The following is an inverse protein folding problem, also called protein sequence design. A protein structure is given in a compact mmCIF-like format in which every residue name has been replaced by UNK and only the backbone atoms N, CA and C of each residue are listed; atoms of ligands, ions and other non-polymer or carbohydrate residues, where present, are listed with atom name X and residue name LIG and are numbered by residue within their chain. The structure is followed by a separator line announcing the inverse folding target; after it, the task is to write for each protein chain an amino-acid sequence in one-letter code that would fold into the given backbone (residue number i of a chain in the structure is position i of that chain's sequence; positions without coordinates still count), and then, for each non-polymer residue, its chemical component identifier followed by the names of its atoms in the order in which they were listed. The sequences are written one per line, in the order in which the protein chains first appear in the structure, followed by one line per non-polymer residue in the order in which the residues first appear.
data_IF_289832662287
#
_entry.id   IF_289832662287
#
_cell.length_a   1.000
_cell.length_b   1.000
_cell.length_c   1.000
_cell.angle_alpha   90.00
_cell.angle_beta   90.00
_cell.angle_gamma   90.00
#
_symmetry.space_group_name_H-M   'P 1'
#
loop_
_entity.id
_entity.type
_entity.pdbx_description
1 polymer ?
#
# COMPACT_ATOMS: atom_id res chain seq x y z
N UNK A 1 -1.08 -20.35 -32.45
CA UNK A 1 -0.19 -19.70 -31.83
C UNK A 1 0.30 -20.46 -30.47
N UNK A 2 1.38 -20.85 -30.32
CA UNK A 2 1.73 -21.66 -28.87
C UNK A 2 2.19 -20.81 -27.84
N UNK A 3 1.07 -19.86 -27.47
CA UNK A 3 1.75 -19.31 -26.53
C UNK A 3 2.29 -20.11 -25.27
N UNK A 4 3.69 -19.90 -24.49
CA UNK A 4 4.14 -20.28 -23.58
C UNK A 4 4.11 -19.41 -22.44
N UNK A 5 3.21 -20.59 -21.48
CA UNK A 5 2.52 -19.98 -19.91
C UNK A 5 3.54 -20.64 -18.67
N UNK A 6 4.59 -19.68 -18.32
CA UNK A 6 6.17 -19.87 -17.48
C UNK A 6 4.85 -18.97 -15.89
N UNK A 7 4.02 -19.70 -15.61
CA UNK A 7 4.24 -19.10 -13.90
C UNK A 7 5.39 -18.80 -13.25
N UNK A 8 5.61 -17.69 -12.19
CA UNK A 8 6.71 -18.13 -11.53
C UNK A 8 6.18 -19.49 -10.15
N UNK A 9 7.19 -19.35 -8.96
CA UNK A 9 6.97 -20.06 -8.06
C UNK A 9 5.73 -19.55 -6.75
N UNK A 10 4.41 -20.13 -6.82
CA UNK A 10 3.64 -19.05 -6.32
C UNK A 10 3.81 -19.92 -4.61
N UNK A 11 3.78 -21.00 -4.17
CA UNK A 11 3.29 -21.84 -3.18
C UNK A 11 3.91 -21.31 -1.83
N UNK A 12 5.73 -21.06 -1.50
CA UNK A 12 6.25 -20.83 -0.75
C UNK A 12 5.86 -18.95 -0.25
N UNK A 13 6.15 -18.18 -1.55
CA UNK A 13 5.22 -17.05 -1.38
C UNK A 13 3.74 -16.36 -0.60
N UNK A 14 2.70 -17.58 -1.24
CA UNK A 14 1.29 -17.30 -0.57
C UNK A 14 1.15 -17.96 0.52
N UNK A 15 1.88 -19.21 0.59
CA UNK A 15 1.75 -19.86 2.16
C UNK A 15 2.55 -18.25 3.48
N UNK A 16 3.86 -17.95 3.20
CA UNK A 16 4.13 -16.80 4.52
C UNK A 16 3.44 -16.03 3.83
N UNK A 17 3.03 -15.09 2.85
CA UNK A 17 1.78 -14.04 2.50
C UNK A 17 0.65 -14.13 3.71
N UNK A 18 0.33 -15.42 3.30
CA UNK A 18 -0.86 -16.00 4.14
C UNK A 18 -1.17 -16.20 5.56
N UNK A 19 0.32 -16.54 5.85
CA UNK A 19 0.23 -16.64 7.63
C UNK A 19 0.55 -15.11 7.86
N UNK A 20 0.80 -14.59 7.25
CA UNK A 20 1.41 -13.15 7.73
C UNK A 20 -0.17 -12.17 7.84
N UNK A 21 -0.58 -12.25 7.01
CA UNK A 21 -2.21 -11.76 6.64
C UNK A 21 -3.16 -12.54 7.89
N UNK A 22 -3.12 -13.46 8.45
CA UNK A 22 -3.53 -14.26 9.07
C UNK A 22 -3.37 -13.98 10.64
N UNK A 23 -2.04 -13.52 10.92
CA UNK A 23 -1.39 -13.30 12.22
C UNK A 23 -1.88 -11.67 12.55
N UNK A 24 -1.91 -10.73 11.40
CA UNK A 24 -2.05 -9.02 11.08
C UNK A 24 -3.77 -9.14 11.31
N UNK A 25 -4.29 -10.03 10.89
CA UNK A 25 -6.07 -9.72 10.90
C UNK A 25 -6.61 -10.36 12.21
N UNK A 26 -5.92 -11.64 12.96
CA UNK A 26 -6.07 -11.92 13.90
C UNK A 26 -5.74 -11.17 15.05
N UNK A 27 -4.70 -10.42 15.02
CA UNK A 27 -4.23 -8.92 16.28
C UNK A 27 -5.20 -8.16 16.07
N UNK A 28 -5.78 -7.57 14.90
CA UNK A 28 -6.33 -6.98 14.23
C UNK A 28 -8.11 -6.45 14.58
N UNK A 29 -8.36 -8.22 14.73
CA UNK A 29 -9.48 -8.39 14.83
C UNK A 29 -9.39 -8.66 16.63
N UNK A 30 -8.42 -9.43 17.17
CA UNK A 30 -9.13 -9.12 18.51
C UNK A 30 -8.90 -7.87 19.38
N UNK A 31 -7.66 -6.73 19.09
CA UNK A 31 -7.98 -5.34 19.14
C UNK A 31 -9.57 -5.09 19.10
N UNK A 32 -9.87 -5.15 18.07
CA UNK A 32 -11.06 -3.90 17.50
C UNK A 32 -12.23 -4.68 18.75
N UNK A 33 -12.17 -6.12 18.62
CA UNK A 33 -13.59 -6.66 19.75
C UNK A 33 -12.90 -6.33 21.43
N UNK A 34 -12.14 -6.21 21.43
CA UNK A 34 -11.54 -5.73 22.86
C UNK A 34 -11.85 -4.29 23.12
N UNK A 35 -11.68 -3.84 22.20
CA UNK A 35 -11.62 -2.53 21.83
C UNK A 35 -13.32 -1.79 22.13
N UNK A 36 -14.59 -3.03 21.82
CA UNK A 36 -15.50 -2.12 21.61
C UNK A 36 -16.61 -3.26 23.15
N UNK A 37 -15.40 -3.65 23.98
CA UNK A 37 -15.87 -4.29 25.49
C UNK A 37 -15.32 -3.63 26.25
N UNK A 38 -14.75 -2.83 26.12
CA UNK A 38 -14.19 -1.85 26.80
C UNK A 38 -14.12 -0.72 27.05
N UNK A 39 -14.11 -0.58 28.64
CA UNK A 39 -14.97 1.22 28.66
C UNK A 39 -13.89 2.20 28.08
N UNK A 40 -14.32 3.58 28.01
CA UNK A 40 -13.38 4.36 27.62
C UNK A 40 -11.85 4.89 28.66
N UNK A 41 -10.81 4.34 28.20
CA UNK A 41 -9.36 4.98 29.06
C UNK A 41 -8.12 4.12 28.85
N UNK A 42 -7.28 4.00 29.67
CA UNK A 42 -5.82 3.81 28.76
C UNK A 42 -5.96 2.53 28.24
N UNK A 43 -6.76 1.36 28.30
CA UNK A 43 -6.65 0.02 27.75
C UNK A 43 -7.95 -0.09 26.52
N UNK A 44 -8.65 0.77 26.39
CA UNK A 44 -9.02 1.57 25.01
C UNK A 44 -8.30 1.63 24.05
N UNK A 45 -7.31 2.95 24.32
CA UNK A 45 -6.46 3.16 23.46
C UNK A 45 -5.77 1.88 23.12
N UNK A 46 -4.58 1.12 23.94
CA UNK A 46 -3.78 -0.09 24.03
C UNK A 46 -4.70 -1.14 22.39
N UNK A 47 -5.95 -1.17 22.78
CA UNK A 47 -6.67 -2.19 21.73
C UNK A 47 -6.61 -1.35 20.66
N UNK A 48 -7.21 0.06 20.36
CA UNK A 48 -7.18 0.79 19.35
C UNK A 48 -5.39 0.77 18.86
N UNK A 49 -4.76 1.32 19.36
CA UNK A 49 -3.65 1.25 18.73
C UNK A 49 -3.03 0.25 18.24
N UNK A 50 -3.22 -1.19 19.05
CA UNK A 50 -2.95 -2.70 18.23
C UNK A 50 -3.41 -3.25 17.25
N UNK A 51 -4.93 -2.67 17.17
CA UNK A 51 -6.26 -2.84 16.39
C UNK A 51 -5.66 -2.07 14.59
N UNK A 52 -5.28 -1.10 14.77
CA UNK A 52 -5.00 -0.17 13.86
C UNK A 52 -3.41 -0.50 13.66
N UNK A 53 -2.55 -0.91 14.17
CA UNK A 53 -1.21 -1.12 13.84
C UNK A 53 -1.38 -2.47 13.29
N UNK A 54 -1.55 -3.16 13.65
CA UNK A 54 -2.21 -4.44 12.92
C UNK A 54 -2.61 -4.72 11.68
N UNK A 55 -3.90 -3.58 11.72
CA UNK A 55 -4.39 -3.14 10.19
C UNK A 55 -3.74 -2.55 9.22
N UNK A 56 -2.64 -1.88 9.50
CA UNK A 56 -1.92 -1.26 8.69
C UNK A 56 -1.46 -1.55 7.32
N UNK A 57 -0.31 -2.97 7.74
CA UNK A 57 0.06 -3.39 6.65
C UNK A 57 -0.85 -4.56 6.34
N UNK A 58 -2.24 -5.14 6.56
CA UNK A 58 -3.25 -5.59 5.65
C UNK A 58 -3.12 -5.30 4.22
N UNK A 59 -3.45 -4.62 3.90
CA UNK A 59 -3.37 -4.44 2.55
C UNK A 59 -2.50 -4.54 1.43
N UNK A 60 -1.20 -4.02 1.88
CA UNK A 60 0.20 -4.49 1.41
C UNK A 60 0.05 -5.53 1.47
N UNK A 61 0.30 -6.57 2.36
CA UNK A 61 0.49 -8.26 1.90
C UNK A 61 -0.67 -8.54 1.21
N UNK A 62 -2.02 -7.88 1.84
CA UNK A 62 -2.98 -8.53 0.62
C UNK A 62 -2.79 -8.14 -0.34
N UNK A 63 -2.00 -7.49 -1.06
CA UNK A 63 -1.59 -6.38 -2.41
C UNK A 63 -0.98 -7.44 -2.99
N UNK A 64 0.35 -7.82 -2.02
CA UNK A 64 1.39 -9.14 -2.52
C UNK A 64 0.93 -10.26 -2.39
N UNK A 65 0.04 -11.00 -2.01
CA UNK A 65 -0.22 -12.15 -2.07
C UNK A 65 -1.55 -12.08 -3.47
N UNK A 66 -2.27 -11.62 -3.47
CA UNK A 66 -3.05 -11.41 -4.70
C UNK A 66 -2.02 -11.35 -5.82
N UNK A 67 -1.51 -10.07 -6.28
CA UNK A 67 -0.66 -9.80 -7.29
C UNK A 67 0.67 -11.50 -7.65
N UNK A 68 0.83 -12.13 -6.33
CA UNK A 68 1.94 -13.25 -6.55
C UNK A 68 0.82 -14.30 -7.12
N UNK A 69 -0.77 -14.35 -6.77
CA UNK A 69 -1.35 -15.59 -7.05
C UNK A 69 -1.73 -15.26 -8.53
N UNK A 70 -2.00 -14.07 -9.36
CA UNK A 70 -2.09 -13.48 -10.68
C UNK A 70 -0.74 -13.77 -11.43
N UNK A 71 0.60 -13.73 -10.99
CA UNK A 71 1.99 -13.41 -11.82
C UNK A 71 2.00 -14.62 -12.96
N UNK A 72 2.03 -14.04 -13.82
CA UNK A 72 2.38 -15.02 -14.93
C UNK A 72 3.58 -14.08 -15.87
N UNK A 73 4.06 -15.45 -16.61
CA UNK A 73 5.36 -14.67 -17.77
C UNK A 73 4.22 -15.70 -18.59
N UNK A 74 4.12 -14.73 -20.15
CA UNK A 74 3.54 -15.37 -21.35
C UNK A 74 4.47 -14.80 -22.41
N UNK A 75 5.09 -16.04 -22.25
CA UNK A 75 5.77 -15.98 -24.18
C UNK A 75 5.15 -16.05 -25.10
N UNK A 76 5.04 -15.52 -26.14
CA UNK A 76 4.93 -15.80 -26.96
C UNK A 76 5.67 -15.43 -28.15
N UNK A 77 5.80 -15.63 -29.68
CA UNK A 77 6.17 -15.55 -31.09
C UNK A 77 7.04 -14.15 -31.23
N UNK A 78 5.70 -12.89 -30.57
CA UNK A 78 6.15 -11.74 -31.05
C UNK A 78 6.18 -10.86 -29.78
N UNK A 79 5.97 -10.84 -28.18
CA UNK A 79 6.33 -10.63 -27.42
C UNK A 79 6.19 -11.43 -26.01
N UNK A 80 7.16 -11.19 -25.30
CA UNK A 80 7.08 -12.11 -23.35
C UNK A 80 6.23 -10.46 -22.66
N UNK A 81 5.19 -11.22 -22.13
CA UNK A 81 4.10 -9.87 -21.39
C UNK A 81 4.51 -10.58 -20.14
N UNK A 82 4.62 -9.57 -19.30
CA UNK A 82 4.96 -10.05 -17.61
C UNK A 82 3.89 -9.28 -17.00
N UNK A 83 2.42 -10.30 -16.38
CA UNK A 83 1.69 -9.76 -15.57
C UNK A 83 2.53 -9.99 -14.24
N UNK A 84 2.28 -8.78 -13.48
CA UNK A 84 2.35 -9.19 -12.44
C UNK A 84 1.15 -8.05 -11.44
N UNK A 85 0.50 -9.02 -10.50
CA UNK A 85 -0.69 -8.11 -9.56
C UNK A 85 -1.72 -7.54 -10.78
N UNK A 86 -1.79 -6.21 -10.67
CA UNK A 86 -2.63 -5.11 -11.60
C UNK A 86 -1.88 -4.66 -12.60
N UNK A 87 -0.26 -5.05 -12.75
CA UNK A 87 0.33 -4.11 -13.59
C UNK A 87 0.88 -5.10 -14.68
N UNK A 88 0.86 -5.18 -16.26
CA UNK A 88 1.23 -5.32 -17.45
C UNK A 88 1.69 -4.89 -18.03
N UNK A 89 3.14 -5.63 -18.23
CA UNK A 89 4.34 -5.38 -19.17
C UNK A 89 4.60 -6.40 -20.49
N UNK A 90 4.17 -5.67 -21.37
CA UNK A 90 4.37 -6.64 -23.32
C UNK A 90 6.14 -5.73 -23.81
N UNK A 91 6.93 -6.66 -23.71
CA UNK A 91 8.01 -6.32 -24.14
C UNK A 91 8.08 -7.53 -25.64
N UNK A 92 8.45 -6.60 -26.73
CA UNK A 92 8.55 -7.42 -28.07
C UNK A 92 9.51 -8.12 -27.96
N UNK A 93 9.58 -9.11 -28.56
CA UNK A 93 11.09 -9.64 -28.87
C UNK A 93 12.38 -9.37 -29.11
N UNK A 94 11.98 -9.08 -30.20
CA UNK A 94 12.78 -8.02 -31.11
C UNK A 94 13.89 -6.82 -30.48
N UNK A 95 13.20 -6.12 -29.21
CA UNK A 95 13.96 -5.58 -28.01
C UNK A 95 14.39 -6.17 -27.39
N UNK A 96 14.38 -7.66 -26.82
CA UNK A 96 15.44 -8.32 -26.08
C UNK A 96 16.68 -8.95 -27.09
N UNK A 97 17.70 -8.47 -26.14
CA UNK A 97 19.18 -8.17 -26.64
C UNK A 97 19.69 -9.77 -26.27
N UNK A 98 19.40 -10.08 -24.81
CA UNK A 98 20.11 -11.10 -24.48
C UNK A 98 18.70 -11.78 -23.29
N UNK A 99 18.41 -12.90 -22.86
CA UNK A 99 18.17 -13.46 -21.67
C UNK A 99 19.42 -14.63 -21.36
N UNK A 100 20.19 -14.41 -19.64
CA UNK A 100 20.66 -15.39 -19.42
C UNK A 100 20.54 -15.58 -17.59
N UNK A 101 21.17 -16.84 -17.18
CA UNK A 101 21.29 -16.89 -15.73
C UNK A 101 21.28 -15.61 -14.96
N UNK A 102 20.65 -15.45 -13.75
CA UNK A 102 21.10 -14.33 -12.39
C UNK A 102 22.70 -14.85 -12.19
N UNK A 103 22.65 -16.39 -12.16
CA UNK A 103 24.14 -17.58 -11.68
C UNK A 103 25.32 -16.95 -12.02
N UNK A 104 25.23 -16.68 -13.58
CA UNK A 104 26.18 -16.78 -14.65
C UNK A 104 27.11 -15.07 -14.40
N UNK A 105 26.83 -14.37 -13.78
CA UNK A 105 27.07 -12.94 -13.48
C UNK A 105 28.47 -13.24 -12.71
N UNK A 106 29.22 -12.52 -13.24
CA UNK A 106 30.69 -12.14 -12.31
C UNK A 106 30.49 -11.64 -10.94
N UNK A 107 29.64 -10.65 -10.91
CA UNK A 107 29.46 -10.17 -9.70
C UNK A 107 27.89 -10.12 -9.14
N UNK A 108 27.66 -11.05 -8.19
CA UNK A 108 26.07 -11.03 -7.76
C UNK A 108 25.39 -9.84 -7.53
N UNK A 109 23.98 -9.97 -7.92
CA UNK A 109 22.96 -9.14 -7.96
C UNK A 109 22.60 -8.81 -6.39
N UNK A 110 23.10 -7.96 -5.89
CA UNK A 110 21.61 -7.72 -4.94
C UNK A 110 20.60 -7.21 -4.57
N UNK A 111 19.57 -7.45 -4.09
CA UNK A 111 18.51 -7.94 -3.53
C UNK A 111 17.94 -6.28 -3.32
N UNK A 112 16.72 -5.68 -3.80
CA UNK A 112 15.78 -5.02 -3.14
C UNK A 112 15.77 -5.16 -2.01
N UNK A 113 15.73 -3.87 -1.52
CA UNK A 113 15.54 -3.84 0.12
C UNK A 113 14.05 -4.29 1.17
N UNK A 114 12.94 -4.32 -0.14
CA UNK A 114 11.69 -4.74 0.53
C UNK A 114 11.31 -6.16 -0.02
N UNK A 115 12.25 -7.07 -0.22
CA UNK A 115 12.47 -8.01 -1.26
C UNK A 115 11.70 -9.61 -0.24
N UNK A 116 11.54 -10.05 -0.45
CA UNK A 116 10.39 -11.14 0.55
C UNK A 116 10.22 -12.24 -0.34
N UNK A 117 10.28 -13.35 0.08
CA UNK A 117 9.69 -14.92 -0.55
C UNK A 117 8.54 -14.35 -1.33
N UNK A 118 7.89 -14.68 -2.62
CA UNK A 118 6.85 -14.24 -3.04
C UNK A 118 6.47 -12.85 -3.82
N UNK A 119 7.56 -12.05 -3.20
CA UNK A 119 8.35 -10.95 -3.37
C UNK A 119 9.12 -10.13 -3.27
N UNK A 120 10.21 -10.49 -4.75
CA UNK A 120 11.39 -10.02 -5.08
C UNK A 120 10.79 -8.52 -5.69
N UNK A 121 10.53 -7.93 -5.62
CA UNK A 121 9.79 -6.46 -5.86
C UNK A 121 10.91 -5.28 -6.23
N UNK A 122 11.45 -4.48 -6.94
CA UNK A 122 11.89 -2.90 -6.88
C UNK A 122 12.92 -3.01 -8.30
N UNK A 123 13.93 -1.41 -7.73
CA UNK A 123 14.76 -1.24 -8.67
C UNK A 123 16.35 -1.39 -8.19
N UNK A 124 16.85 -2.11 -8.57
CA UNK A 124 18.67 -2.23 -8.31
C UNK A 124 19.66 -1.61 -9.56
N UNK A 125 20.80 -0.85 -9.25
CA UNK A 125 21.55 -0.50 -9.93
C UNK A 125 22.66 -2.03 -9.90
N UNK A 126 23.02 -2.45 -11.20
CA UNK A 126 24.25 -3.05 -11.16
C UNK A 126 25.14 -2.44 -11.91
N UNK A 127 26.49 -3.07 -10.99
CA UNK A 127 27.55 -2.14 -11.73
C UNK A 127 27.85 -2.69 -13.62
N UNK A 128 27.64 -3.68 -13.62
CA UNK A 128 27.69 -4.08 -15.23
C UNK A 128 26.41 -3.82 -16.20
N UNK A 129 25.42 -3.99 -15.85
CA UNK A 129 24.20 -3.87 -16.73
C UNK A 129 22.71 -2.73 -16.24
N UNK A 130 23.69 -1.52 -15.63
CA UNK A 130 22.76 -0.37 -15.19
C UNK A 130 21.51 -0.86 -14.56
N UNK A 131 20.31 -0.46 -14.67
CA UNK A 131 19.16 -0.89 -13.68
C UNK A 131 18.63 -2.05 -14.05
N UNK A 132 17.98 -2.56 -13.10
CA UNK A 132 17.51 -4.39 -12.65
C UNK A 132 16.25 -3.79 -12.39
N UNK A 133 15.31 -4.40 -12.66
CA UNK A 133 14.00 -3.96 -12.41
C UNK A 133 13.56 -5.69 -12.10
N UNK A 134 13.44 -6.07 -10.68
CA UNK A 134 12.66 -6.89 -10.27
C UNK A 134 11.45 -7.34 -10.11
N UNK A 135 10.80 -8.77 -10.91
CA UNK A 135 9.79 -8.67 -10.95
C UNK A 135 9.67 -10.42 -11.03
N UNK A 136 9.94 -10.69 -9.90
CA UNK A 136 10.41 -12.17 -9.34
C UNK A 136 9.50 -12.41 -7.91
N UNK A 137 9.58 -13.55 -8.20
CA UNK A 137 8.88 -14.55 -6.71
C UNK A 137 9.84 -15.44 -6.00
N UNK A 138 11.20 -15.27 -6.40
CA UNK A 138 11.96 -15.96 -5.66
C UNK A 138 13.30 -15.32 -6.18
N UNK A 139 14.47 -15.35 -5.06
CA UNK A 139 15.74 -14.64 -5.79
C UNK A 139 16.82 -15.81 -5.82
N UNK A 140 16.65 -17.33 -6.07
CA UNK A 140 17.39 -18.31 -6.53
C UNK A 140 17.65 -18.48 -8.09
N UNK A 141 16.30 -18.89 -8.48
CA UNK A 141 16.08 -19.29 -10.47
C UNK A 141 15.80 -17.78 -10.85
N UNK A 142 16.43 -16.89 -11.16
CA UNK A 142 16.73 -15.23 -11.50
C UNK A 142 17.09 -15.60 -12.88
N UNK A 143 15.95 -15.27 -13.88
CA UNK A 143 16.37 -14.92 -15.15
C UNK A 143 16.42 -13.24 -15.92
N UNK A 144 17.71 -13.06 -16.42
CA UNK A 144 17.93 -11.63 -16.42
C UNK A 144 17.19 -11.50 -18.13
N UNK A 145 16.47 -10.64 -18.13
CA UNK A 145 15.92 -10.82 -19.66
C UNK A 145 16.22 -9.03 -19.97
N UNK A 146 17.46 -8.40 -20.93
CA UNK A 146 17.86 -7.35 -20.71
C UNK A 146 17.17 -7.30 -22.30
N UNK A 147 16.65 -5.46 -22.20
CA UNK A 147 16.43 -5.14 -23.19
C UNK A 147 16.72 -3.53 -23.64
N UNK A 148 16.98 -2.81 -24.80
CA UNK A 148 17.39 -1.81 -25.48
C UNK A 148 17.34 -0.88 -23.82
N UNK A 149 16.29 -0.84 -23.13
CA UNK A 149 16.20 0.54 -21.81
C UNK A 149 16.37 -0.11 -20.98
N UNK A 150 15.60 -1.11 -20.20
CA UNK A 150 16.84 -1.84 -18.71
C UNK A 150 16.56 -3.45 -19.10
N UNK A 151 17.27 -3.50 -17.82
CA UNK A 151 16.97 -5.39 -17.67
C UNK A 151 16.16 -5.77 -15.99
N UNK A 152 15.28 -6.60 -16.94
CA UNK A 152 14.14 -7.41 -16.04
C UNK A 152 14.70 -8.53 -15.15
N UNK A 153 14.35 -8.58 -14.21
CA UNK A 153 14.59 -10.11 -12.98
C UNK A 153 13.25 -10.74 -13.38
N UNK A 154 13.44 -11.87 -14.07
CA UNK A 154 11.92 -12.73 -13.89
C UNK A 154 12.54 -14.17 -12.82
N UNK A 155 11.27 -14.88 -12.49
CA UNK A 155 11.46 -16.32 -12.19
C UNK A 155 10.76 -17.30 -12.64
N UNK A 156 10.59 -17.50 -13.87
CA UNK A 156 9.86 -18.11 -14.03
C UNK A 156 10.10 -19.83 -13.19
N UNK A 157 9.03 -20.53 -13.36
CA UNK A 157 9.10 -22.06 -12.39
C UNK A 157 10.05 -23.15 -13.04
N UNK A 158 9.96 -22.87 -14.37
CA UNK A 158 11.20 -23.58 -15.43
C UNK A 158 11.82 -22.69 -16.17
N UNK A 159 13.19 -22.15 -15.64
CA UNK A 159 13.80 -21.35 -16.42
C UNK A 159 14.52 -22.18 -17.62
N UNK A 160 14.70 -23.37 -17.77
CA UNK A 160 15.39 -23.99 -19.14
C UNK A 160 14.23 -24.03 -20.18
N UNK A 161 12.88 -24.43 -19.94
CA UNK A 161 11.98 -24.65 -20.62
C UNK A 161 11.44 -23.07 -21.83
N UNK A 162 11.42 -21.75 -20.45
CA UNK A 162 11.40 -20.69 -20.81
C UNK A 162 12.87 -20.57 -22.32
N UNK A 163 13.95 -20.38 -21.84
CA UNK A 163 15.03 -20.28 -22.26
C UNK A 163 14.86 -21.26 -23.99
N UNK A 164 14.58 -22.41 -23.71
CA UNK A 164 14.16 -22.90 -25.14
C UNK A 164 12.58 -22.58 -26.04
N UNK A 165 12.27 -22.21 -25.24
CA UNK A 165 11.00 -21.85 -25.97
C UNK A 165 11.04 -20.32 -26.85
N UNK A 166 12.10 -19.42 -26.11
CA UNK A 166 12.74 -18.36 -26.63
C UNK A 166 13.19 -18.62 -27.50
N UNK A 167 14.33 -19.41 -27.42
CA UNK A 167 15.28 -19.18 -28.87
C UNK A 167 14.32 -19.94 -30.04
N UNK A 168 13.24 -21.11 -29.62
CA UNK A 168 12.58 -21.33 -30.58
C UNK A 168 12.01 -20.21 -31.35
N UNK A 169 11.39 -19.75 -30.60
CA UNK A 169 10.55 -18.29 -31.16
C UNK A 169 11.28 -17.20 -31.58
N UNK A 170 12.53 -16.65 -31.49
CA UNK A 170 13.49 -16.38 -32.22
C UNK A 170 13.87 -16.95 -33.72
N UNK A 171 14.15 -18.03 -33.55
CA UNK A 171 14.56 -18.67 -35.09
C UNK A 171 13.04 -18.92 -35.96
N UNK A 172 11.96 -18.74 -35.41
CA UNK A 172 10.90 -18.57 -36.41
C UNK A 172 10.77 -17.14 -36.82
N UNK A 173 11.13 -16.31 -35.97
CA UNK A 173 11.37 -14.68 -36.56
C UNK A 173 9.72 -13.79 -35.87
N UNK A 174 9.50 -13.12 -36.07
CA UNK A 174 8.18 -12.08 -35.70
C UNK A 174 7.83 -11.95 -37.48
N UNK A 175 6.22 -12.18 -37.51
CA UNK A 175 5.88 -11.76 -38.98
C UNK A 175 5.27 -10.24 -38.82
N UNK A 176 5.24 -9.95 -37.63
CA UNK A 176 4.60 -8.56 -37.61
C UNK A 176 5.31 -7.80 -35.99
N UNK A 177 6.08 -7.06 -36.07
CA UNK A 177 6.81 -5.83 -34.70
C UNK A 177 5.60 -5.87 -33.52
N UNK A 178 5.68 -6.68 -32.32
CA UNK A 178 4.22 -5.98 -31.23
C UNK A 178 5.28 -4.62 -30.73
N UNK A 179 3.67 -3.70 -30.71
CA UNK A 179 4.09 -2.49 -29.71
C UNK A 179 4.63 -2.77 -28.70
N UNK A 180 5.96 -2.15 -27.77
CA UNK A 180 5.98 -2.29 -26.51
C UNK A 180 4.75 -1.48 -25.54
N UNK A 181 4.17 -2.45 -25.27
CA UNK A 181 2.78 -1.16 -24.08
C UNK A 181 3.04 -2.01 -22.57
N UNK A 182 3.37 -0.94 -22.01
CA UNK A 182 3.36 -0.71 -20.23
C UNK A 182 2.08 -0.41 -19.79
N UNK A 183 1.06 -1.37 -19.83
CA UNK A 183 -0.12 -0.96 -18.54
C UNK A 183 -0.04 -0.50 -17.39
N UNK A 184 0.09 0.35 -16.86
CA UNK A 184 -0.26 0.63 -15.32
C UNK A 184 -1.69 1.22 -15.21
N UNK A 185 -2.34 0.28 -14.05
CA UNK A 185 -3.23 0.35 -13.48
C UNK A 185 -3.24 1.89 -12.75
N UNK A 186 -3.72 3.01 -13.20
CA UNK A 186 -3.37 4.63 -11.46
C UNK A 186 -4.96 4.39 -11.51
N UNK A 187 -4.35 3.97 -10.39
CA UNK A 187 -5.15 4.31 -8.86
C UNK A 187 -4.97 5.59 -8.59
N UNK A 188 -5.68 6.40 -8.39
CA UNK A 188 -6.06 7.65 -7.98
C UNK A 188 -5.19 7.99 -6.59
N UNK A 189 -5.18 6.99 -5.79
CA UNK A 189 -4.62 6.83 -4.43
C UNK A 189 -3.22 6.83 -4.48
N UNK A 190 -2.99 5.87 -5.28
CA UNK A 190 -1.41 5.15 -5.38
C UNK A 190 -0.80 6.63 -6.16
N UNK A 191 -1.03 7.12 -6.77
CA UNK A 191 -1.23 8.67 -7.62
C UNK A 191 -1.05 9.89 -6.72
N UNK A 192 -1.82 10.18 -6.10
CA UNK A 192 -1.80 11.03 -4.55
C UNK A 192 -0.70 10.47 -3.90
N UNK A 193 -0.45 9.46 -3.53
CA UNK A 193 0.42 8.78 -2.37
C UNK A 193 2.24 9.33 -2.81
N UNK A 194 2.17 9.39 -4.04
CA UNK A 194 3.65 10.07 -4.59
C UNK A 194 3.57 11.24 -4.47
N UNK A 195 2.65 12.19 -4.30
CA UNK A 195 2.48 13.20 -4.30
C UNK A 195 2.97 13.75 -2.38
N UNK A 196 4.36 14.31 -2.12
CA UNK A 196 4.96 14.41 -0.86
C UNK A 196 3.47 15.46 -0.27
N UNK A 197 3.19 16.18 -0.68
CA UNK A 197 2.31 16.97 -0.12
C UNK A 197 0.70 16.37 0.35
N UNK A 198 0.36 15.41 -0.39
CA UNK A 198 -0.61 14.80 -0.36
C UNK A 198 -0.60 13.97 0.96
N UNK A 199 0.79 13.22 0.43
CA UNK A 199 1.20 12.30 1.64
C UNK A 199 0.74 12.81 3.00
N UNK A 200 1.71 14.09 3.12
CA UNK A 200 2.17 14.87 4.59
C UNK A 200 0.86 15.16 5.15
N UNK A 201 -0.32 15.73 3.90
CA UNK A 201 -1.34 15.72 4.48
C UNK A 201 -2.65 14.93 5.11
N UNK A 202 -2.58 13.82 4.43
CA UNK A 202 -3.20 12.81 5.02
C UNK A 202 -2.46 11.38 6.18
N UNK A 203 -1.38 11.88 6.80
CA UNK A 203 -0.48 11.56 7.31
C UNK A 203 -0.19 12.66 8.64
N UNK A 204 -1.11 13.84 8.41
CA UNK A 204 -1.05 14.73 9.43
C UNK A 204 -2.59 14.64 9.90
N UNK A 205 -3.65 14.24 8.92
CA UNK A 205 -4.81 14.27 9.53
C UNK A 205 -4.83 12.97 10.51
N UNK A 206 -4.37 11.97 9.49
CA UNK A 206 -4.38 10.71 10.59
C UNK A 206 -3.67 10.69 11.78
N UNK A 207 -2.45 10.99 12.10
CA UNK A 207 -1.83 11.55 13.41
C UNK A 207 -2.59 12.54 14.08
N UNK A 208 -3.19 13.27 14.04
CA UNK A 208 -4.01 14.36 14.57
C UNK A 208 -5.17 13.80 14.98
N UNK A 209 -5.82 12.80 14.21
CA UNK A 209 -7.39 11.97 14.84
C UNK A 209 -7.00 11.07 15.45
N UNK A 210 -6.01 10.39 15.78
CA UNK A 210 -5.31 8.99 16.13
C UNK A 210 -4.69 9.88 17.95
N UNK A 211 -4.28 11.17 17.87
CA UNK A 211 -3.70 11.71 18.72
C UNK A 211 -5.07 12.28 19.92
N UNK A 212 -6.08 12.64 18.96
CA UNK A 212 -7.40 13.47 19.71
C UNK A 212 -7.53 11.96 20.10
N UNK A 213 -7.83 11.23 19.64
CA UNK A 213 -8.54 9.62 20.64
C UNK A 213 -7.59 9.42 21.26
N UNK A 214 -6.30 8.90 21.45
CA UNK A 214 -5.40 8.81 22.52
C UNK A 214 -5.91 9.57 23.45
N UNK A 215 -5.91 10.82 23.36
CA UNK A 215 -5.71 12.10 24.38
C UNK A 215 -6.80 11.97 25.24
N UNK A 216 -8.23 12.08 24.55
CA UNK A 216 -9.71 12.20 25.46
C UNK A 216 -9.48 10.91 25.81
N UNK A 217 -9.33 9.93 25.77
CA UNK A 217 -9.09 8.76 26.54
C UNK A 217 -8.53 8.49 27.58
N UNK A 218 -7.14 8.93 27.53
CA UNK A 218 -6.61 9.76 28.48
C UNK A 218 -6.76 10.12 29.72
N UNK A 219 -7.69 11.39 29.11
CA UNK A 219 -8.44 12.53 29.66
C UNK A 219 -9.46 11.83 30.73
N UNK A 220 -10.51 10.93 30.27
CA UNK A 220 -11.64 10.10 30.84
C UNK A 220 -11.62 9.81 32.13
N UNK A 221 -10.49 9.24 32.55
CA UNK A 221 -10.04 9.01 33.86
C UNK A 221 -9.96 9.92 34.86
N UNK A 222 -9.32 10.83 34.66
CA UNK A 222 -9.11 12.22 35.31
C UNK A 222 -9.73 12.74 35.78
N UNK A 223 -10.60 13.28 35.14
CA UNK A 223 -11.71 13.98 34.72
C UNK A 223 -13.30 13.05 34.96
N UNK A 224 -14.33 13.52 36.12
CA UNK A 224 -15.79 12.98 36.32
C UNK A 224 -16.27 13.95 35.59
N UNK A 225 -16.25 14.83 35.01
CA UNK A 225 -17.37 15.63 34.33
C UNK A 225 -16.32 16.91 33.83
N UNK A 226 -17.30 17.51 32.75
CA UNK A 226 -17.08 18.29 31.45
C UNK A 226 -17.83 19.44 31.17
N UNK A 227 -17.26 20.44 30.49
CA UNK A 227 -18.16 21.56 30.49
C UNK A 227 -18.40 21.19 28.91
N UNK A 228 -19.51 20.22 28.50
CA UNK A 228 -19.82 19.94 27.04
C UNK A 228 -21.03 20.39 27.16
N UNK A 229 -22.23 20.01 28.40
CA UNK A 229 -23.42 20.38 27.85
C UNK A 229 -23.99 21.74 27.79
N UNK A 230 -25.20 22.31 27.01
CA UNK A 230 -25.99 23.49 27.64
C UNK A 230 -27.32 22.82 28.40
N UNK A 231 -27.46 23.52 29.66
CA UNK A 231 -28.78 23.96 30.42
C UNK A 231 -29.73 24.24 29.98
N UNK A 232 -30.83 24.36 29.74
CA UNK A 232 -32.65 24.79 29.13
C UNK A 232 -31.90 26.50 28.83
N UNK A 233 -31.43 27.10 29.88
CA UNK A 233 -30.70 28.62 30.05
C UNK A 233 -29.63 28.75 29.07
N UNK A 234 -29.13 28.03 28.72
CA UNK A 234 -27.99 28.01 27.95
C UNK A 234 -26.96 28.48 28.36
N UNK A 235 -26.68 27.99 29.98
CA UNK A 235 -25.24 28.05 30.62
C UNK A 235 -24.76 26.81 30.70
N UNK A 236 -23.07 26.75 30.56
CA UNK A 236 -22.68 25.46 30.44
C UNK A 236 -22.70 24.33 31.62
N UNK A 237 -23.46 23.56 31.21
CA UNK A 237 -23.76 22.20 32.12
C UNK A 237 -22.53 21.08 31.88
N UNK A 238 -22.43 20.59 33.45
CA UNK A 238 -21.39 19.71 33.35
C UNK A 238 -22.02 18.66 33.24
N UNK A 239 -21.48 17.45 32.10
CA UNK A 239 -21.51 16.11 31.42
C UNK A 239 -20.59 15.32 31.66
N UNK A 240 -20.58 14.01 32.06
CA UNK A 240 -20.28 12.82 32.02
C UNK A 240 -18.69 12.75 31.14
N UNK A 241 -17.57 13.00 31.23
CA UNK A 241 -15.96 13.09 30.65
C UNK A 241 -16.46 11.90 29.12
N UNK A 242 -17.06 10.87 29.42
CA UNK A 242 -17.35 9.77 28.83
C UNK A 242 -17.95 10.23 27.37
N UNK A 243 -19.06 11.58 27.19
CA UNK A 243 -19.10 11.89 25.85
C UNK A 243 -18.13 12.75 25.45
N UNK A 244 -16.65 13.34 25.58
CA UNK A 244 -15.94 13.43 24.82
C UNK A 244 -15.56 13.03 23.63
N UNK A 245 -15.67 11.67 23.96
CA UNK A 245 -15.22 10.57 22.62
C UNK A 245 -16.31 11.07 21.50
N UNK A 246 -17.47 11.89 21.43
CA UNK A 246 -17.76 12.05 20.13
C UNK A 246 -17.57 13.18 19.15
N UNK A 247 -16.32 13.78 20.42
CA UNK A 247 -15.28 14.92 19.49
C UNK A 247 -14.28 14.20 18.59
N UNK A 248 -14.07 13.01 19.07
CA UNK A 248 -13.27 12.24 18.23
C UNK A 248 -13.34 12.00 16.97
N UNK A 249 -14.41 10.93 17.39
CA UNK A 249 -15.45 10.46 16.17
C UNK A 249 -15.94 11.01 15.17
N UNK A 250 -16.67 12.15 15.80
CA UNK A 250 -16.49 13.54 14.88
C UNK A 250 -16.02 14.24 13.76
N UNK A 251 -14.77 14.71 14.34
CA UNK A 251 -13.28 14.97 13.95
C UNK A 251 -12.98 13.62 12.20
N UNK A 252 -12.65 12.01 12.95
CA UNK A 252 -12.78 10.91 12.65
C UNK A 252 -13.83 10.99 10.72
N UNK A 253 -14.88 11.31 11.24
CA UNK A 253 -16.06 11.19 10.03
C UNK A 253 -15.59 11.81 9.12
N UNK A 254 -15.59 13.52 9.73
CA UNK A 254 -15.50 14.52 8.63
C UNK A 254 -13.71 14.17 7.80
N UNK A 255 -13.17 13.88 8.87
CA UNK A 255 -11.67 13.49 7.95
C UNK A 255 -11.95 12.43 7.25
N UNK A 256 -12.44 11.65 6.90
CA UNK A 256 -13.16 10.52 6.22
C UNK A 256 -13.81 10.78 4.80
N UNK A 257 -14.24 11.56 5.01
CA UNK A 257 -15.52 12.63 4.09
C UNK A 257 -14.53 13.32 3.27
N UNK A 258 -14.21 14.23 3.97
CA UNK A 258 -12.61 15.16 3.19
C UNK A 258 -11.60 14.16 2.64
N UNK A 259 -11.29 13.28 3.21
CA UNK A 259 -10.51 12.52 2.38
C UNK A 259 -10.85 11.72 1.25
N UNK A 260 -12.12 11.05 0.92
CA UNK A 260 -12.89 10.83 0.10
C UNK A 260 -13.34 12.04 -0.76
N UNK A 261 -13.74 13.34 -0.85
CA UNK A 261 -13.99 13.95 -1.37
C UNK A 261 -12.56 14.30 -2.54
N UNK A 262 -11.70 14.77 -1.26
CA UNK A 262 -10.60 14.97 -2.17
C UNK A 262 -9.70 14.14 -3.19
N UNK A 263 -9.82 12.55 -2.84
CA UNK A 263 -9.44 11.71 -3.99
C UNK A 263 -10.29 12.27 -5.29
N UNK A 264 -11.65 12.59 -5.02
CA UNK A 264 -12.64 12.44 -6.12
C UNK A 264 -11.91 13.57 -6.90
N UNK A 265 -11.61 14.84 -6.30
CA UNK A 265 -11.08 16.08 -6.68
C UNK A 265 -9.81 15.46 -7.56
N UNK A 266 -9.04 15.16 -6.83
CA UNK A 266 -7.57 14.65 -7.59
C UNK A 266 -7.70 13.75 -8.54
N UNK A 267 -8.81 13.24 -9.44
CA UNK A 267 -8.84 12.21 -10.29
C UNK A 267 -8.70 12.76 -11.70
N UNK A 268 -9.03 14.51 -11.59
CA UNK A 268 -9.20 15.34 -12.35
C UNK A 268 -8.34 16.75 -12.54
N UNK A 269 -6.72 16.55 -13.84
CA UNK A 269 -5.71 17.55 -13.37
C UNK A 269 -6.47 18.84 -13.02
N UNK A 270 -7.21 19.26 -13.73
CA UNK A 270 -7.81 20.58 -13.59
C UNK A 270 -8.05 20.74 -12.33
N UNK A 271 -8.64 20.24 -11.49
CA UNK A 271 -8.67 20.13 -10.13
C UNK A 271 -8.54 19.82 -8.99
N UNK A 272 -7.13 19.33 -9.28
CA UNK A 272 -6.21 18.72 -8.17
C UNK A 272 -6.02 19.64 -7.09
N UNK A 273 -6.11 21.33 -6.90
CA UNK A 273 -5.56 22.08 -6.49
C UNK A 273 -6.39 21.88 -5.40
N UNK A 274 -8.03 21.92 -5.67
CA UNK A 274 -9.02 21.62 -5.17
C UNK A 274 -9.16 20.38 -4.06
N UNK A 275 -8.33 19.15 -4.16
CA UNK A 275 -8.36 18.45 -3.77
C UNK A 275 -7.02 18.42 -2.29
N UNK A 276 -6.22 19.55 -2.56
CA UNK A 276 -4.94 19.89 -2.02
C UNK A 276 -5.43 21.12 -0.91
N UNK A 277 -6.35 21.87 -0.94
CA UNK A 277 -7.43 22.79 -0.09
C UNK A 277 -8.55 22.10 0.29
N UNK A 278 -9.17 20.72 -0.28
CA UNK A 278 -10.02 19.99 1.17
C UNK A 278 -8.73 19.13 1.83
N UNK A 279 -7.84 18.79 1.34
CA UNK A 279 -7.17 17.68 2.96
C UNK A 279 -6.24 18.96 3.52
N UNK A 280 -6.23 20.09 2.85
CA UNK A 280 -5.48 21.23 4.01
C UNK A 280 -6.58 21.41 5.25
N UNK A 281 -7.98 21.64 4.55
CA UNK A 281 -8.82 21.99 5.64
C UNK A 281 -9.01 21.07 6.37
N UNK A 282 -8.68 19.81 6.16
CA UNK A 282 -9.17 18.84 6.82
C UNK A 282 -8.43 18.37 7.99
N UNK A 283 -6.88 18.47 7.71
CA UNK A 283 -5.75 18.53 8.58
C UNK A 283 -5.57 19.53 9.79
N UNK A 284 -6.25 21.02 9.26
CA UNK A 284 -6.76 22.17 9.71
C UNK A 284 -7.80 21.79 10.78
N UNK A 285 -8.98 21.31 10.71
CA UNK A 285 -10.20 21.07 11.42
C UNK A 285 -9.73 20.03 12.57
N UNK A 286 -8.60 19.28 12.01
CA UNK A 286 -8.85 18.19 12.88
C UNK A 286 -8.08 18.79 14.07
N UNK A 287 -6.81 19.72 13.74
CA UNK A 287 -6.49 20.39 14.99
C UNK A 287 -7.50 21.35 15.55
N UNK A 288 -7.88 22.07 14.96
CA UNK A 288 -9.30 23.04 15.65
C UNK A 288 -10.01 21.83 16.56
N UNK A 289 -10.61 20.43 16.72
CA UNK A 289 -11.30 19.70 17.50
C UNK A 289 -9.91 19.22 18.64
N UNK A 290 -8.53 19.44 18.12
CA UNK A 290 -7.77 19.09 19.49
C UNK A 290 -8.10 20.27 20.67
N UNK A 291 -7.85 21.14 20.32
CA UNK A 291 -7.89 22.68 20.37
C UNK A 291 -9.37 22.83 21.37
N UNK A 292 -10.06 22.56 20.77
CA UNK A 292 -11.49 22.58 21.50
C UNK A 292 -11.97 21.32 22.63
N UNK A 293 -11.08 20.46 22.35
CA UNK A 293 -10.86 19.51 23.70
C UNK A 293 -10.75 20.73 24.60
N UNK A 294 -9.23 21.24 24.30
CA UNK A 294 -8.32 21.78 25.35
C UNK A 294 -8.96 22.84 26.11
N UNK A 295 -9.92 23.44 24.98
CA UNK A 295 -10.54 24.77 26.09
C UNK A 295 -11.85 23.72 26.96
N UNK A 296 -12.54 23.10 26.39
CA UNK A 296 -13.56 21.98 27.25
C UNK A 296 -13.03 21.65 28.16
N UNK A 297 -11.59 21.17 29.04
CA UNK A 297 -11.49 20.61 29.76
C UNK A 297 -10.51 21.93 30.75
N UNK A 298 -10.36 22.99 29.68
CA UNK A 298 -9.83 24.37 30.38
C UNK A 298 -10.95 24.75 31.47
N UNK A 299 -12.03 24.93 31.06
CA UNK A 299 -13.13 25.71 31.32
C UNK A 299 -13.59 25.08 32.73
N UNK A 300 -13.59 26.12 33.81
CA UNK A 300 -14.15 25.02 34.74
C UNK A 300 -15.64 24.95 34.30
N UNK A 301 -15.93 23.94 35.83
CA UNK A 301 -17.08 23.51 35.82
C UNK A 301 -18.12 23.60 37.08
#
# INVERSE_FOLDING_TARGET
MNTGLFPPAKRAGLILHGVVLAILLAISAWGFINLARTDVGPNFVVYLLAGLMAFAPVPIFGYRAYSLARAEYILDRDSLEIRWGLRDEDIPLTDIEWIRSAQDLTHPLGLPPTSMPGAVLGLRRHVDMGLVEFIASDAKNLLLVATARRVYAISPSNPHEFTQTFARATELGSLIPAQAKSVYPSFVVTLAWESGLARYLWLAALFLNVGLFVWVSLLIPSFPRVALGFAPDRTVAAVPSVQLIIVPLVSTLLALTGWAAGLYFYRWEKQRVLSFVVWASNALMSLLFLIAVLFIISTPV
#
